data_IF_859513663003
#
_entry.id   IF_859513663003
#
_cell.length_a   1.000
_cell.length_b   1.000
_cell.length_c   1.000
_cell.angle_alpha   90.00
_cell.angle_beta   90.00
_cell.angle_gamma   90.00
#
_symmetry.space_group_name_H-M   'P 1'
#
loop_
_entity.id
_entity.type
_entity.pdbx_description
1 polymer ?
#
# COMPACT_ATOMS: atom_id res chain seq x y z
N UNK A 1 10.92 25.97 30.26
CA UNK A 1 11.06 26.88 28.94
C UNK A 1 11.32 25.85 28.42
N UNK A 2 10.21 25.18 27.84
CA UNK A 2 10.69 24.18 27.15
C UNK A 2 11.53 25.06 25.20
N UNK A 3 12.03 24.92 25.31
CA UNK A 3 12.87 25.13 24.10
C UNK A 3 11.99 24.00 22.44
N UNK A 4 11.61 24.46 22.08
CA UNK A 4 10.71 23.82 21.18
C UNK A 4 11.48 24.04 19.26
N UNK A 5 12.28 22.85 19.39
CA UNK A 5 13.51 22.81 18.64
C UNK A 5 12.90 22.61 17.24
N UNK A 6 12.83 23.41 16.45
CA UNK A 6 11.85 23.26 15.10
C UNK A 6 12.28 22.26 14.29
N UNK A 7 11.14 20.79 14.15
CA UNK A 7 11.46 19.39 13.59
C UNK A 7 11.14 19.97 12.38
N UNK A 8 11.52 19.54 11.26
CA UNK A 8 11.03 19.86 9.65
C UNK A 8 10.45 17.87 9.21
N UNK A 9 9.62 18.03 9.45
CA UNK A 9 8.85 16.58 9.01
C UNK A 9 8.59 16.42 7.34
N UNK A 10 8.96 15.75 6.56
CA UNK A 10 9.37 15.34 5.35
C UNK A 10 8.58 14.12 4.59
N UNK A 11 7.43 13.64 3.60
CA UNK A 11 7.31 12.48 3.10
C UNK A 11 7.80 12.68 1.78
N UNK A 12 7.19 10.80 0.83
CA UNK A 12 7.66 10.40 -0.51
C UNK A 12 6.73 9.42 -0.20
N UNK A 13 6.13 9.42 -1.41
CA UNK A 13 5.35 8.47 -2.20
C UNK A 13 6.07 7.10 -2.63
N UNK A 14 5.94 5.83 -2.09
CA UNK A 14 6.65 4.87 -2.60
C UNK A 14 5.71 4.35 -3.63
N UNK A 15 5.77 3.62 -4.59
CA UNK A 15 4.90 3.35 -6.29
C UNK A 15 5.99 2.21 -6.08
N UNK A 16 5.02 0.87 -6.34
CA UNK A 16 5.63 -0.26 -6.47
C UNK A 16 5.80 -0.61 -7.82
N UNK A 17 7.20 -0.53 -8.35
CA UNK A 17 7.34 -1.11 -9.86
C UNK A 17 7.46 -2.46 -9.71
N UNK A 18 7.78 -3.29 -9.08
CA UNK A 18 8.19 -4.54 -9.30
C UNK A 18 8.08 -5.81 -7.45
N UNK A 19 8.22 -6.97 -7.55
CA UNK A 19 8.46 -7.33 -6.24
C UNK A 19 9.45 -7.00 -5.28
N UNK A 20 11.00 -6.37 -5.91
CA UNK A 20 11.85 -6.20 -5.59
C UNK A 20 11.83 -4.54 -5.12
N UNK A 21 11.33 -3.36 -6.23
CA UNK A 21 12.07 -2.24 -6.48
C UNK A 21 10.69 -1.46 -6.46
N UNK A 22 11.00 -0.52 -5.42
CA UNK A 22 9.88 1.11 -5.37
C UNK A 22 10.58 2.20 -5.95
N UNK A 23 9.50 2.68 -7.05
CA UNK A 23 9.70 4.30 -7.03
C UNK A 23 9.46 5.24 -5.95
N UNK A 24 10.46 6.23 -5.49
CA UNK A 24 10.41 7.09 -4.80
C UNK A 24 10.05 8.41 -5.46
N UNK A 25 8.70 8.89 -4.97
CA UNK A 25 8.49 10.28 -5.26
C UNK A 25 9.31 11.35 -4.83
N UNK A 26 8.80 12.67 -5.00
CA UNK A 26 9.14 13.71 -4.77
C UNK A 26 8.91 13.91 -2.85
N UNK A 27 9.62 14.66 -2.25
CA UNK A 27 9.68 14.66 -1.04
C UNK A 27 9.13 16.12 -1.21
N UNK A 28 7.82 15.99 0.06
CA UNK A 28 6.90 17.21 0.17
C UNK A 28 6.88 17.54 1.86
N UNK A 29 6.60 18.56 2.70
CA UNK A 29 6.91 18.93 3.99
C UNK A 29 5.52 18.46 4.31
N UNK A 30 5.23 17.74 5.33
CA UNK A 30 4.50 17.36 6.42
C UNK A 30 3.36 18.14 7.03
N UNK A 31 3.08 19.51 6.56
CA UNK A 31 2.36 20.79 7.27
C UNK A 31 1.08 20.38 7.79
N UNK A 32 0.59 19.18 8.74
CA UNK A 32 -0.65 18.73 9.45
C UNK A 32 -1.97 18.64 8.57
N UNK A 33 -2.05 19.44 7.59
CA UNK A 33 -3.11 19.60 6.43
C UNK A 33 -3.05 18.87 4.71
N UNK A 34 -1.37 18.19 5.18
CA UNK A 34 -1.17 17.63 4.07
C UNK A 34 -1.77 16.04 4.64
N UNK A 35 -2.27 15.38 2.80
CA UNK A 35 -2.56 13.86 3.52
C UNK A 35 -2.11 13.25 2.41
N UNK A 36 -0.69 12.40 2.17
CA UNK A 36 -0.31 11.19 1.31
C UNK A 36 -1.28 10.80 0.88
N UNK A 37 -1.34 10.82 -1.00
CA UNK A 37 -2.06 10.46 -1.73
C UNK A 37 -1.88 8.71 -1.98
N UNK A 38 -1.12 8.28 -1.19
CA UNK A 38 -0.64 6.85 -1.92
C UNK A 38 -0.86 5.94 -0.43
N UNK A 39 -0.52 4.65 -1.07
CA UNK A 39 -0.26 3.43 0.27
C UNK A 39 0.77 3.53 1.01
N UNK A 40 1.40 3.63 0.06
CA UNK A 40 3.33 3.29 0.79
C UNK A 40 4.10 4.91 1.23
N UNK A 41 4.16 5.48 2.21
CA UNK A 41 4.31 6.65 2.65
C UNK A 41 5.85 6.33 3.21
N UNK A 42 7.43 6.97 2.93
CA UNK A 42 8.15 7.23 3.59
C UNK A 42 8.41 8.34 4.23
N UNK A 43 8.74 8.56 5.53
CA UNK A 43 8.76 9.76 6.20
C UNK A 43 10.36 9.95 6.44
N UNK A 44 10.90 11.08 6.70
CA UNK A 44 12.03 11.52 7.07
C UNK A 44 11.84 12.68 7.78
N UNK A 45 12.80 13.18 9.06
CA UNK A 45 12.71 13.99 9.85
C UNK A 45 14.04 14.64 10.32
N UNK A 46 14.02 16.08 10.22
CA UNK A 46 15.30 16.98 9.88
C UNK A 46 15.02 17.54 11.24
N UNK A 47 16.50 17.82 12.14
CA UNK A 47 16.49 18.68 12.99
C UNK A 47 17.63 20.31 12.64
N UNK A 48 17.01 20.99 12.97
CA UNK A 48 17.19 22.17 11.96
C UNK A 48 18.86 22.39 12.21
N UNK A 49 19.72 22.05 13.04
CA UNK A 49 21.02 21.68 13.04
C UNK A 49 21.67 20.56 12.57
N UNK A 50 20.85 19.70 12.26
CA UNK A 50 22.03 18.19 12.13
C UNK A 50 21.14 18.08 10.30
N UNK A 51 22.03 17.93 9.57
CA UNK A 51 21.95 17.31 8.30
C UNK A 51 21.61 15.79 7.86
N UNK A 52 21.65 15.39 9.04
CA UNK A 52 21.06 13.73 8.99
C UNK A 52 19.90 13.34 9.73
N UNK A 53 18.96 12.71 8.84
CA UNK A 53 17.24 12.68 8.91
C UNK A 53 17.86 11.57 10.66
N UNK A 54 17.17 12.38 11.81
CA UNK A 54 16.93 12.04 12.87
C UNK A 54 15.97 10.78 13.19
N UNK A 55 15.52 10.92 12.33
CA UNK A 55 13.85 9.95 12.20
C UNK A 55 13.49 9.83 10.92
N UNK A 56 13.38 8.25 10.50
CA UNK A 56 13.19 7.42 8.89
C UNK A 56 12.37 6.48 9.17
N UNK A 57 10.88 6.20 8.53
CA UNK A 57 10.78 5.44 8.72
C UNK A 57 9.28 5.56 7.90
N UNK A 58 8.66 4.02 7.81
CA UNK A 58 7.47 3.38 6.38
C UNK A 58 6.15 2.95 7.18
N UNK A 59 5.62 3.97 6.69
CA UNK A 59 3.88 3.87 6.99
C UNK A 59 3.09 3.18 5.95
N UNK A 60 2.16 2.52 6.34
CA UNK A 60 1.15 2.16 5.48
C UNK A 60 -0.18 2.20 5.59
N UNK A 61 -0.73 3.20 4.64
CA UNK A 61 -2.35 3.41 4.84
C UNK A 61 -3.23 3.04 3.38
N UNK A 62 -4.23 3.17 3.57
CA UNK A 62 -5.02 2.64 2.24
C UNK A 62 -5.77 3.98 1.20
N UNK A 63 -5.03 4.55 0.74
CA UNK A 63 -5.82 5.45 -0.17
C UNK A 63 -6.29 5.10 -0.97
N UNK A 64 -7.67 5.67 -0.75
CA UNK A 64 -8.44 5.39 -1.44
C UNK A 64 -8.65 7.07 -3.15
N UNK A 65 -8.14 6.39 -4.09
CA UNK A 65 -8.12 7.57 -5.21
C UNK A 65 -9.65 8.13 -5.47
N UNK A 66 -9.70 9.78 -5.75
CA UNK A 66 -11.20 9.92 -6.32
C UNK A 66 -11.75 9.19 -7.68
N UNK A 67 -13.02 8.42 -7.00
CA UNK A 67 -13.60 7.61 -8.17
C UNK A 67 -13.64 8.19 -9.62
N UNK A 68 -12.85 9.51 -10.09
CA UNK A 68 -12.85 9.93 -11.23
C UNK A 68 -11.95 9.29 -11.95
N UNK A 69 -10.63 8.31 -11.07
CA UNK A 69 -9.62 8.20 -11.37
C UNK A 69 -9.34 6.86 -12.08
N UNK A 70 -10.24 5.98 -11.33
CA UNK A 70 -10.10 4.50 -11.61
C UNK A 70 -10.97 3.93 -12.91
N UNK A 71 -11.68 5.09 -13.82
CA UNK A 71 -12.20 4.69 -14.88
C UNK A 71 -11.09 4.83 -16.03
N UNK A 72 -10.26 5.64 -15.78
CA UNK A 72 -8.71 5.67 -16.61
C UNK A 72 -7.82 4.79 -16.52
N UNK A 73 -7.64 3.50 -15.89
CA UNK A 73 -6.47 2.54 -15.80
C UNK A 73 -7.13 1.64 -16.08
N UNK A 74 -8.03 1.61 -16.25
CA UNK A 74 -8.96 -0.17 -16.51
C UNK A 74 -8.48 0.05 -18.58
N UNK A 75 -8.87 1.13 -19.17
CA UNK A 75 -8.69 1.72 -20.20
C UNK A 75 -7.44 1.24 -21.24
N UNK A 76 -6.45 1.46 -20.11
CA UNK A 76 -5.01 1.57 -20.37
C UNK A 76 -4.62 0.25 -20.94
N UNK A 77 -4.74 -0.61 -19.90
CA UNK A 77 -4.41 -2.03 -19.91
C UNK A 77 -5.00 -2.78 -20.97
N UNK A 78 -5.73 -2.49 -21.75
CA UNK A 78 -6.56 -3.42 -22.96
C UNK A 78 -5.70 -3.25 -24.32
N UNK A 79 -4.58 -2.32 -23.82
CA UNK A 79 -4.07 -2.00 -25.58
C UNK A 79 -2.49 -2.94 -25.64
N UNK A 80 -2.23 -3.52 -24.94
CA UNK A 80 -0.55 -3.80 -24.42
C UNK A 80 -1.20 -5.66 -24.91
N UNK A 81 -1.89 -5.95 -25.39
CA UNK A 81 -2.05 -8.00 -24.96
C UNK A 81 -1.98 -8.07 -26.23
N UNK A 82 -1.62 -7.25 -27.65
CA UNK A 82 -1.96 -8.19 -29.21
C UNK A 82 -0.18 -8.27 -29.73
N UNK A 83 0.41 -9.29 -29.62
CA UNK A 83 1.12 -10.06 -30.60
C UNK A 83 2.10 -11.20 -30.15
N UNK A 84 1.60 -12.79 -29.94
CA UNK A 84 1.63 -13.79 -30.56
C UNK A 84 1.01 -14.86 -31.42
N UNK A 85 1.75 -15.77 -31.91
CA UNK A 85 1.18 -16.19 -32.80
C UNK A 85 0.66 -17.82 -32.71
N UNK A 86 -0.62 -18.37 -32.69
CA UNK A 86 -1.74 -19.36 -32.25
C UNK A 86 -1.03 -20.52 -32.95
N UNK A 87 -0.65 -21.80 -31.95
CA UNK A 87 -1.15 -23.20 -32.10
C UNK A 87 -2.56 -23.35 -31.72
N UNK A 88 -3.30 -24.07 -32.35
CA UNK A 88 -4.70 -24.23 -32.04
C UNK A 88 -4.81 -25.07 -30.88
N UNK A 89 -4.65 -25.06 -29.41
CA UNK A 89 -4.89 -26.11 -28.63
C UNK A 89 -6.93 -25.63 -28.64
N UNK A 90 -7.34 -26.85 -28.63
CA UNK A 90 -9.21 -26.93 -27.97
C UNK A 90 -9.26 -26.03 -27.35
N UNK A 91 -9.49 -24.89 -26.99
CA UNK A 91 -9.94 -24.09 -25.81
C UNK A 91 -11.45 -24.86 -26.03
N UNK A 92 -11.71 -25.73 -24.46
CA UNK A 92 -12.88 -26.05 -23.91
C UNK A 92 -13.22 -24.62 -23.22
N UNK A 93 -13.96 -23.55 -23.17
CA UNK A 93 -14.59 -22.02 -22.68
C UNK A 93 -15.37 -23.20 -21.28
N UNK A 94 -14.44 -22.80 -20.70
CA UNK A 94 -14.85 -22.90 -19.08
C UNK A 94 -15.14 -21.47 -18.89
N UNK A 95 -16.92 -21.17 -19.08
CA UNK A 95 -17.10 -19.66 -18.50
C UNK A 95 -17.08 -19.76 -16.58
N UNK A 96 -15.98 -19.76 -16.17
CA UNK A 96 -15.18 -19.33 -15.02
C UNK A 96 -15.92 -17.84 -14.80
N UNK A 97 -16.85 -17.40 -14.27
CA UNK A 97 -16.77 -15.86 -13.45
C UNK A 97 -15.99 -16.21 -12.71
N UNK A 98 -15.05 -15.77 -12.98
CA UNK A 98 -13.94 -15.69 -12.31
C UNK A 98 -14.08 -14.87 -10.87
N UNK A 99 -14.34 -15.78 -9.21
CA UNK A 99 -13.90 -14.99 -8.10
C UNK A 99 -12.75 -13.89 -8.09
N UNK A 100 -12.96 -12.71 -7.38
CA UNK A 100 -12.23 -11.66 -7.47
C UNK A 100 -11.73 -12.13 -5.51
N UNK A 101 -11.06 -12.57 -5.50
CA UNK A 101 -10.26 -13.39 -4.22
C UNK A 101 -8.57 -12.28 -3.76
N UNK A 102 -9.52 -11.66 -2.77
CA UNK A 102 -7.95 -10.80 -2.29
C UNK A 102 -7.62 -11.52 -1.03
N UNK A 103 -6.03 -11.93 -0.85
CA UNK A 103 -5.84 -12.68 -0.24
C UNK A 103 -4.64 -11.57 0.89
N UNK A 104 -4.93 -11.20 2.26
CA UNK A 104 -3.86 -10.58 2.27
C UNK A 104 -2.63 -11.03 3.66
N UNK A 105 -1.59 -11.63 3.70
CA UNK A 105 -0.70 -12.25 4.45
C UNK A 105 0.17 -11.45 5.15
N UNK A 106 -0.10 -11.32 6.54
CA UNK A 106 0.48 -10.25 7.28
C UNK A 106 2.26 -11.76 8.23
N UNK A 107 3.17 -11.48 7.40
CA UNK A 107 4.19 -12.55 8.42
C UNK A 107 5.18 -12.31 9.15
N UNK A 108 5.43 -10.75 9.61
CA UNK A 108 5.88 -9.77 10.71
C UNK A 108 5.24 -9.90 11.87
N UNK A 109 3.92 -10.41 12.26
CA UNK A 109 3.25 -9.50 13.10
C UNK A 109 2.75 -10.64 13.79
N UNK A 110 2.48 -11.03 15.13
CA UNK A 110 2.12 -11.93 15.83
C UNK A 110 0.33 -11.39 15.64
N UNK A 111 -0.80 -12.37 16.01
CA UNK A 111 -2.45 -11.24 15.89
C UNK A 111 -2.24 -10.60 16.88
N UNK A 112 -1.70 -10.80 18.32
CA UNK A 112 -2.07 -9.99 19.58
C UNK A 112 -1.03 -8.71 18.91
N UNK A 113 -0.09 -8.27 18.20
CA UNK A 113 0.78 -7.14 18.00
C UNK A 113 -0.24 -5.94 17.26
N UNK A 114 -0.82 -7.02 15.70
CA UNK A 114 -2.07 -6.63 15.00
C UNK A 114 -3.12 -5.89 15.58
N UNK A 115 -3.82 -6.84 16.14
CA UNK A 115 -5.06 -6.12 17.07
C UNK A 115 -5.15 -5.05 17.74
N UNK A 116 -3.83 -4.59 18.86
CA UNK A 116 -3.58 -3.46 19.41
C UNK A 116 -3.23 -2.23 18.24
N UNK A 117 -1.94 -2.34 17.48
CA UNK A 117 -1.49 -1.88 16.46
C UNK A 117 -2.34 -1.24 15.52
N UNK A 118 -3.18 -2.20 14.36
CA UNK A 118 -4.02 -1.56 13.91
C UNK A 118 -5.70 -1.71 13.67
N UNK A 119 -5.94 -1.28 14.77
CA UNK A 119 -7.45 -1.39 15.53
C UNK A 119 -8.38 -1.17 13.78
N UNK A 120 -8.07 -0.01 13.51
CA UNK A 120 -8.52 1.07 12.94
C UNK A 120 -8.60 -0.26 11.30
N UNK A 121 -7.46 -0.74 10.80
CA UNK A 121 -7.32 -1.76 9.72
C UNK A 121 -7.87 -2.68 10.02
N UNK A 122 -8.12 -3.33 11.19
CA UNK A 122 -8.58 -4.56 11.14
C UNK A 122 -10.50 -4.07 11.49
N UNK A 123 -10.86 -2.88 11.82
CA UNK A 123 -12.28 -2.30 11.53
C UNK A 123 -12.68 -2.64 10.04
N UNK A 124 -11.94 -1.47 9.35
CA UNK A 124 -12.00 -1.63 7.81
C UNK A 124 -12.18 -2.77 7.26
N UNK A 125 -11.00 -4.02 6.99
CA UNK A 125 -11.08 -5.09 6.83
C UNK A 125 -12.16 -5.66 7.12
N UNK A 126 -13.15 -5.26 8.15
CA UNK A 126 -14.05 -6.80 8.61
C UNK A 126 -15.18 -5.87 7.86
N UNK A 127 -15.55 -5.18 8.60
CA UNK A 127 -16.91 -4.31 8.48
C UNK A 127 -16.88 -3.80 7.18
N UNK A 128 -15.89 -3.24 6.38
CA UNK A 128 -15.90 -2.31 4.95
C UNK A 128 -15.89 -3.28 3.66
N UNK A 129 -14.91 -4.62 4.48
CA UNK A 129 -14.78 -5.66 3.18
C UNK A 129 -15.10 -7.04 3.55
N UNK A 130 -15.81 -7.06 4.77
CA UNK A 130 -16.41 -8.43 5.17
C UNK A 130 -14.93 -9.47 4.86
N UNK A 131 -13.93 -9.04 5.16
CA UNK A 131 -12.93 -9.77 5.38
C UNK A 131 -12.89 -11.36 6.20
N UNK A 132 -12.90 -12.12 6.30
CA UNK A 132 -12.34 -13.24 7.24
C UNK A 132 -11.20 -13.49 7.58
N UNK A 133 -11.60 -13.62 9.19
CA UNK A 133 -9.97 -13.23 9.80
C UNK A 133 -9.87 -14.69 10.13
N UNK A 134 -8.64 -15.78 9.41
CA UNK A 134 -8.24 -16.69 10.04
C UNK A 134 -7.50 -17.16 11.21
N UNK A 135 -8.08 -17.70 12.30
CA UNK A 135 -7.50 -17.57 13.69
C UNK A 135 -6.26 -18.86 13.57
N UNK A 136 -5.70 -18.74 14.53
CA UNK A 136 -4.21 -19.88 14.62
C UNK A 136 -3.57 -20.27 12.79
N UNK A 137 -4.08 -19.67 12.00
CA UNK A 137 -2.62 -19.73 11.47
C UNK A 137 -1.32 -20.02 11.49
N UNK A 138 -0.99 -21.38 11.87
CA UNK A 138 0.73 -21.10 11.90
C UNK A 138 1.59 -20.94 10.68
N UNK A 139 2.52 -19.99 10.67
CA UNK A 139 3.02 -19.91 9.29
C UNK A 139 3.86 -21.42 9.25
N UNK A 140 3.97 -21.97 8.56
CA UNK A 140 5.36 -23.26 8.77
C UNK A 140 6.17 -22.47 7.55
N UNK A 141 7.30 -22.76 8.09
CA UNK A 141 8.43 -21.54 6.93
C UNK A 141 9.26 -23.17 6.08
#
# INVERSE_FOLDING_TARGET
>A
MLFRESTAFIFSCLTTISDYEFKRGEWIELNGSVQPPCDIIEVECFKEKVDRAVYTNLYYQIYRPPQTSALNTLAIQQKSDKKQTQKPFEKKEIKEKGFGLHMIVLDSVSRSRFLRSLPKSLYFLQEDLEAITYHHLIKLG
#
